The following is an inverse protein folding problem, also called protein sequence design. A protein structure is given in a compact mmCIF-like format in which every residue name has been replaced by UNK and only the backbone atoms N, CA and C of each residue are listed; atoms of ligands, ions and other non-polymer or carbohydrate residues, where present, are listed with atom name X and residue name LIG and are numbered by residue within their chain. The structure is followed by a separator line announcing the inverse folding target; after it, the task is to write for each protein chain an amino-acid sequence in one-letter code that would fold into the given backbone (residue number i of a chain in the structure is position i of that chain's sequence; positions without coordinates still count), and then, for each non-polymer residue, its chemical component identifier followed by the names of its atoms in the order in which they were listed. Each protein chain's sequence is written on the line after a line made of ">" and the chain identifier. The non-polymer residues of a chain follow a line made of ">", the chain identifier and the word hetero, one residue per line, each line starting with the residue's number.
data_IF_712830465616
#
_entry.id   IF_712830465616
#
_cell.length_a   1.000
_cell.length_b   1.000
_cell.length_c   1.000
_cell.angle_alpha   90.00
_cell.angle_beta   90.00
_cell.angle_gamma   90.00
#
_symmetry.space_group_name_H-M   'P 1'
#
loop_
_entity.id
_entity.type
_entity.pdbx_description
1 polymer ?
#
# COMPACT_ATOMS: atom_id res chain seq x y z
N UNK A 1 33.52 -23.39 31.96
CA UNK A 1 33.17 -24.31 30.36
C UNK A 1 31.65 -24.11 30.61
N UNK A 2 31.76 -23.02 29.62
CA UNK A 2 30.24 -22.80 28.60
C UNK A 2 31.36 -22.05 27.35
N UNK A 3 31.24 -22.98 26.37
CA UNK A 3 31.44 -23.19 24.97
C UNK A 3 30.43 -22.19 24.07
N UNK A 4 30.89 -20.72 24.00
CA UNK A 4 29.89 -19.81 22.53
C UNK A 4 30.31 -20.75 21.65
N UNK A 5 29.11 -21.45 21.05
CA UNK A 5 29.18 -21.73 19.24
C UNK A 5 28.92 -20.72 18.35
N UNK A 6 29.76 -20.18 17.58
CA UNK A 6 29.85 -19.51 16.59
C UNK A 6 29.05 -19.78 15.94
N UNK A 7 28.02 -19.45 15.55
CA UNK A 7 26.64 -20.09 14.45
C UNK A 7 27.40 -18.82 13.10
N UNK A 8 28.10 -19.38 11.97
CA UNK A 8 28.44 -18.87 10.81
C UNK A 8 26.66 -18.30 10.01
N UNK A 9 26.72 -17.56 9.96
CA UNK A 9 24.93 -17.62 9.18
C UNK A 9 25.65 -17.63 8.00
N UNK A 10 25.42 -18.78 7.01
CA UNK A 10 25.91 -18.31 5.57
C UNK A 10 24.43 -17.50 5.08
N UNK A 11 25.00 -16.09 4.90
CA UNK A 11 23.88 -14.93 3.85
C UNK A 11 23.49 -15.53 2.61
N UNK A 12 22.72 -16.64 2.14
CA UNK A 12 21.97 -16.51 0.95
C UNK A 12 21.75 -15.41 0.29
N UNK A 13 22.41 -14.49 -0.70
CA UNK A 13 22.02 -13.70 -1.44
C UNK A 13 20.83 -14.26 -1.98
N UNK A 14 19.93 -13.86 -1.45
CA UNK A 14 18.40 -14.01 -2.54
C UNK A 14 18.52 -12.27 -2.84
N UNK A 15 18.47 -12.26 -4.28
CA UNK A 15 17.91 -11.22 -5.06
C UNK A 15 17.51 -10.01 -4.35
N UNK A 16 17.55 -9.61 -3.95
CA UNK A 16 17.37 -8.58 -2.98
C UNK A 16 16.27 -7.54 -4.13
N UNK A 17 14.92 -7.45 -4.25
CA UNK A 17 14.13 -6.29 -4.73
C UNK A 17 14.04 -5.65 -4.20
N UNK A 18 14.14 -4.08 -4.26
CA UNK A 18 14.18 -3.58 -3.42
C UNK A 18 12.70 -2.79 -3.62
N UNK A 19 11.71 -2.54 -2.80
CA UNK A 19 10.40 -2.10 -2.78
C UNK A 19 10.25 -0.60 -3.03
N UNK A 20 9.52 0.11 -4.21
CA UNK A 20 9.28 1.13 -4.65
C UNK A 20 8.36 1.94 -4.15
N UNK A 21 8.31 2.92 -3.87
CA UNK A 21 7.19 3.61 -3.47
C UNK A 21 6.16 4.10 -4.81
N UNK A 22 5.18 3.47 -4.73
CA UNK A 22 4.29 3.61 -5.92
C UNK A 22 3.54 4.86 -5.98
N UNK A 23 2.45 5.42 -4.42
CA UNK A 23 2.10 6.29 -4.22
C UNK A 23 1.98 6.58 -3.09
N UNK A 24 2.19 8.00 -2.76
CA UNK A 24 1.95 8.49 -1.80
C UNK A 24 1.54 9.74 -1.60
N UNK A 25 1.03 9.87 0.15
CA UNK A 25 0.60 11.40 0.47
C UNK A 25 0.79 11.78 1.48
N UNK A 26 2.03 13.27 1.44
CA UNK A 26 2.53 13.63 2.57
C UNK A 26 1.48 14.98 3.39
N UNK A 27 0.99 15.36 2.04
CA UNK A 27 0.17 16.76 2.53
C UNK A 27 0.90 17.86 3.28
N UNK A 28 1.99 17.96 2.39
CA UNK A 28 3.00 18.97 2.91
C UNK A 28 2.02 20.26 2.36
N UNK A 29 1.48 20.56 1.87
CA UNK A 29 0.62 21.50 0.85
C UNK A 29 -0.75 21.66 0.70
N UNK A 30 -1.71 20.51 0.72
CA UNK A 30 -3.10 20.64 0.74
C UNK A 30 -3.41 19.25 1.35
N UNK A 31 -4.98 18.43 1.11
CA UNK A 31 -5.38 17.05 1.46
C UNK A 31 -5.15 16.01 0.50
N UNK A 32 -4.01 16.75 -1.00
CA UNK A 32 -4.21 15.77 -1.90
C UNK A 32 -5.47 14.89 -1.91
N UNK A 33 -6.75 15.18 -2.09
CA UNK A 33 -7.93 14.83 -2.63
C UNK A 33 -8.43 14.01 -1.44
N UNK A 34 -7.88 13.64 -0.29
CA UNK A 34 -8.24 12.53 0.94
C UNK A 34 -9.56 13.30 1.20
N UNK A 35 -10.44 12.31 1.90
CA UNK A 35 -12.03 13.07 2.88
C UNK A 35 -11.71 11.68 3.97
N UNK A 36 -12.80 12.27 4.24
CA UNK A 36 -13.80 11.11 5.76
C UNK A 36 -14.49 9.96 4.97
N UNK A 37 -14.68 9.27 5.66
CA UNK A 37 -15.97 8.44 5.70
C UNK A 37 -17.13 7.76 6.74
N UNK A 38 -18.26 8.32 6.79
CA UNK A 38 -18.93 7.96 7.82
C UNK A 38 -19.16 9.04 8.77
N UNK A 39 -18.60 8.71 9.81
CA UNK A 39 -19.23 9.58 11.08
C UNK A 39 -18.04 11.01 11.53
N UNK A 40 -17.32 10.77 10.67
CA UNK A 40 -16.18 11.94 10.66
C UNK A 40 -17.13 13.43 9.88
N UNK A 41 -16.32 14.48 10.43
CA UNK A 41 -16.93 16.01 10.29
C UNK A 41 -15.41 16.37 10.66
N UNK A 42 -15.76 17.53 9.87
CA UNK A 42 -14.52 19.16 9.85
C UNK A 42 -13.35 18.21 9.39
N UNK A 43 -13.25 17.74 8.24
CA UNK A 43 -12.28 17.43 7.65
C UNK A 43 -11.39 18.79 7.39
N UNK A 44 -10.10 18.59 7.40
CA UNK A 44 -9.31 19.72 7.10
C UNK A 44 -8.22 19.43 7.15
N UNK A 45 -7.06 19.83 5.76
CA UNK A 45 -6.09 19.59 5.86
C UNK A 45 -5.42 21.21 6.96
N UNK A 46 -4.17 20.99 7.54
CA UNK A 46 -3.97 21.73 8.45
C UNK A 46 -1.83 21.65 8.34
N UNK A 47 -1.42 23.21 7.61
CA UNK A 47 0.17 23.07 7.54
C UNK A 47 1.15 22.74 8.61
N UNK A 48 0.59 23.34 9.51
CA UNK A 48 1.09 23.56 11.07
C UNK A 48 1.34 21.94 11.45
N UNK A 49 0.66 21.28 11.54
CA UNK A 49 0.69 20.26 12.66
C UNK A 49 0.86 18.72 11.51
N UNK A 50 1.98 17.61 11.58
CA UNK A 50 2.60 16.75 10.90
C UNK A 50 3.72 16.14 11.71
N UNK A 51 4.30 15.77 11.10
CA UNK A 51 5.96 14.76 11.30
C UNK A 51 6.69 14.64 10.08
N UNK A 52 6.91 15.56 9.45
CA UNK A 52 7.10 16.70 9.13
C UNK A 52 5.75 17.48 8.88
N UNK A 53 5.76 19.35 9.73
CA UNK A 53 4.73 19.83 9.26
C UNK A 53 3.72 19.54 8.33
N UNK A 54 2.39 19.49 8.16
CA UNK A 54 1.88 19.44 7.39
C UNK A 54 0.91 17.49 7.53
N UNK A 55 -0.56 17.61 7.16
CA UNK A 55 -1.23 16.61 8.15
C UNK A 55 -2.81 16.82 7.50
N UNK A 56 -3.71 15.67 6.89
CA UNK A 56 -5.50 15.71 7.45
C UNK A 56 -5.65 15.44 8.77
N UNK A 57 -6.92 16.26 8.80
CA UNK A 57 -7.53 15.83 10.57
C UNK A 57 -8.91 16.09 10.42
N UNK A 58 -10.16 14.74 11.03
CA UNK A 58 -11.17 15.23 11.06
C UNK A 58 -11.26 14.93 12.62
N UNK A 59 -13.10 14.95 12.96
CA UNK A 59 -13.34 14.93 14.91
C UNK A 59 -14.75 14.06 14.29
N UNK A 60 -14.83 13.02 15.73
CA UNK A 60 -16.20 12.25 15.56
C UNK A 60 -16.90 13.06 15.89
N UNK A 61 -18.27 13.09 15.09
CA UNK A 61 -19.97 13.56 15.50
C UNK A 61 -20.51 13.07 16.68
N UNK A 62 -19.81 11.77 17.08
CA UNK A 62 -20.46 10.80 18.13
C UNK A 62 -22.03 10.47 18.17
N UNK A 63 -22.30 10.22 16.85
CA UNK A 63 -23.78 9.74 16.44
C UNK A 63 -23.95 8.32 16.28
N UNK A 64 -22.49 7.36 16.73
CA UNK A 64 -22.44 5.85 17.47
C UNK A 64 -22.31 4.96 16.03
N UNK A 65 -21.77 5.63 14.87
CA UNK A 65 -20.71 4.50 13.71
C UNK A 65 -19.33 5.03 13.90
N UNK A 66 -18.58 4.48 13.36
CA UNK A 66 -17.04 4.84 13.24
C UNK A 66 -16.55 5.16 12.11
N UNK A 67 -15.50 6.05 12.07
CA UNK A 67 -15.34 7.09 11.09
C UNK A 67 -13.46 6.41 10.50
N UNK A 68 -13.68 6.67 9.49
CA UNK A 68 -12.63 6.63 8.27
C UNK A 68 -11.73 7.39 8.00
N UNK A 69 -10.37 7.33 7.65
CA UNK A 69 -10.14 8.50 6.52
C UNK A 69 -9.93 7.73 5.27
N UNK A 70 -10.65 8.51 4.12
CA UNK A 70 -11.15 7.95 3.01
C UNK A 70 -9.78 8.36 1.79
N UNK A 71 -9.08 7.30 1.41
CA UNK A 71 -8.03 7.90 0.75
C UNK A 71 -8.76 8.09 -0.97
N UNK A 72 -7.90 9.11 -1.35
CA UNK A 72 -8.22 9.63 -2.69
C UNK A 72 -8.33 8.39 -3.81
N UNK A 73 -8.64 9.53 -4.86
CA UNK A 73 -8.50 8.57 -6.35
C UNK A 73 -7.17 7.79 -6.45
N UNK A 74 -5.99 8.63 -6.40
CA UNK A 74 -4.72 8.27 -7.09
C UNK A 74 -4.38 7.03 -6.22
N UNK A 75 -4.77 6.40 -4.75
CA UNK A 75 -4.70 5.31 -3.75
C UNK A 75 -5.64 4.30 -4.95
N UNK A 76 -6.57 4.55 -5.63
CA UNK A 76 -7.68 3.59 -6.11
C UNK A 76 -7.18 2.59 -7.16
N UNK A 77 -8.48 2.18 -8.22
CA UNK A 77 -8.03 1.48 -9.12
C UNK A 77 -7.35 0.38 -9.20
N UNK A 78 -6.54 0.17 -10.19
CA UNK A 78 -4.89 -0.85 -10.01
C UNK A 78 -3.83 -0.83 -9.33
N UNK A 79 -3.71 -1.50 -8.25
CA UNK A 79 -2.55 -1.44 -7.34
C UNK A 79 -1.79 -2.89 -7.34
N UNK A 80 -2.20 -3.35 -8.05
CA UNK A 80 -1.66 -5.07 -8.58
C UNK A 80 -0.04 -4.78 -8.19
N UNK A 81 0.71 -3.97 -8.66
CA UNK A 81 2.08 -3.50 -7.75
C UNK A 81 2.67 -3.78 -6.64
N UNK A 82 1.45 -3.32 -6.00
CA UNK A 82 1.60 -3.05 -3.79
C UNK A 82 1.50 -4.66 -3.33
N UNK A 83 1.57 -5.75 -4.51
CA UNK A 83 1.62 -7.18 -3.82
C UNK A 83 2.97 -6.96 -3.34
N UNK A 84 2.94 -7.97 -2.06
CA UNK A 84 4.49 -7.79 -1.64
C UNK A 84 4.43 -6.59 -1.14
N UNK A 85 4.51 -5.19 -1.37
CA UNK A 85 5.01 -4.12 -0.70
C UNK A 85 3.95 -3.76 0.42
N UNK A 86 3.95 -2.88 1.12
CA UNK A 86 3.81 -2.13 2.01
C UNK A 86 2.64 -0.60 1.91
N UNK A 87 1.80 -1.10 2.92
CA UNK A 87 0.56 0.39 3.15
C UNK A 87 1.48 0.56 4.46
N UNK A 88 1.68 2.16 4.35
CA UNK A 88 2.74 2.91 5.75
C UNK A 88 2.16 4.00 5.61
N UNK A 89 1.54 4.69 7.37
CA UNK A 89 0.84 5.96 7.47
C UNK A 89 1.35 6.23 8.66
N UNK A 90 1.41 7.67 9.02
CA UNK A 90 1.48 8.08 10.24
C UNK A 90 0.22 8.55 11.04
N UNK A 91 -0.58 8.20 11.94
CA UNK A 91 -1.53 8.79 13.35
C UNK A 91 -1.11 9.58 14.27
N UNK A 92 -2.26 10.24 14.31
CA UNK A 92 -1.92 11.19 16.20
C UNK A 92 -3.52 11.41 16.49
N UNK A 93 -3.87 10.54 17.72
CA UNK A 93 -5.38 10.97 17.93
C UNK A 93 -5.20 11.12 19.20
N UNK A 94 -5.86 12.13 19.44
CA UNK A 94 -6.00 13.01 21.10
C UNK A 94 -6.57 11.97 22.38
N UNK A 95 -7.20 11.19 21.96
CA UNK A 95 -8.08 10.29 23.09
C UNK A 95 -8.31 8.57 22.29
N UNK A 96 -8.04 7.61 23.00
CA UNK A 96 -8.54 6.19 22.95
C UNK A 96 -9.25 5.45 23.71
N UNK A 97 -9.81 4.34 23.66
CA UNK A 97 -10.31 3.38 24.34
C UNK A 97 -8.94 2.10 24.61
N UNK A 98 -8.91 1.53 26.15
CA UNK A 98 -8.10 0.65 26.43
C UNK A 98 -8.04 -0.72 25.33
N UNK A 99 -9.13 -0.72 24.84
CA UNK A 99 -9.22 -1.64 23.86
C UNK A 99 -10.47 -1.09 22.37
N UNK A 100 -10.32 -1.65 21.29
CA UNK A 100 -11.11 -1.53 20.59
C UNK A 100 -11.14 -2.63 18.88
N UNK A 101 -11.20 -4.15 19.36
CA UNK A 101 -10.81 -5.21 18.71
C UNK A 101 -12.32 -5.24 18.10
N UNK A 102 -12.78 -4.03 17.61
CA UNK A 102 -14.35 -4.05 16.92
C UNK A 102 -14.48 -3.56 15.74
N UNK A 103 -13.21 -2.85 15.17
CA UNK A 103 -13.04 -1.33 14.12
C UNK A 103 -11.94 -2.01 13.37
N UNK A 104 -12.05 -2.41 12.29
CA UNK A 104 -10.92 -2.50 11.06
C UNK A 104 -10.10 -1.41 11.42
N UNK A 105 -8.82 -1.47 11.62
CA UNK A 105 -7.25 -0.62 11.09
C UNK A 105 -7.73 0.04 10.09
N UNK A 106 -7.51 -1.07 8.78
CA UNK A 106 -7.34 -0.58 7.63
C UNK A 106 -8.95 -1.52 6.74
N UNK A 107 -9.24 -0.96 6.05
CA UNK A 107 -10.31 -1.74 4.89
C UNK A 107 -9.83 -1.24 3.68
N UNK A 108 -9.92 -2.62 2.88
CA UNK A 108 -9.23 -2.64 1.10
C UNK A 108 -10.51 -2.83 0.85
N UNK A 109 -10.99 -2.26 -0.47
CA UNK A 109 -12.54 -2.95 -0.67
C UNK A 109 -12.15 -3.22 -2.38
N UNK A 110 -12.59 -4.26 -3.27
CA UNK A 110 -12.12 -4.40 -4.44
C UNK A 110 -12.69 -5.70 -4.77
N UNK A 111 -13.03 -5.89 -6.20
CA UNK A 111 -13.59 -7.36 -6.69
C UNK A 111 -14.63 -7.94 -5.95
N UNK A 112 -15.31 -7.22 -5.56
CA UNK A 112 -16.76 -7.46 -4.29
C UNK A 112 -16.09 -7.89 -3.78
N UNK A 113 -14.84 -7.90 -2.60
CA UNK A 113 -14.73 -8.02 -1.49
C UNK A 113 -14.46 -7.07 -0.51
N UNK A 114 -14.49 -7.08 0.59
CA UNK A 114 -14.09 -6.64 1.90
C UNK A 114 -12.87 -7.24 2.60
N UNK A 115 -11.28 -6.55 2.54
CA UNK A 115 -10.47 -7.00 3.34
C UNK A 115 -9.96 -6.19 4.39
N UNK A 116 -10.15 -6.70 5.50
CA UNK A 116 -9.30 -6.03 7.09
C UNK A 116 -8.63 -6.23 7.29
N UNK A 117 -8.06 -5.29 8.12
CA UNK A 117 -6.38 -5.65 8.91
C UNK A 117 -7.00 -5.10 10.45
N UNK A 118 -6.41 -5.54 11.42
CA UNK A 118 -6.42 -5.17 12.86
C UNK A 118 -4.78 -5.06 13.35
N UNK A 119 -5.04 -3.47 14.32
CA UNK A 119 -3.96 -3.04 14.38
C UNK A 119 -3.65 -2.89 15.94
N UNK A 120 -2.69 -2.96 16.94
CA UNK A 120 -2.42 -2.64 18.18
C UNK A 120 -2.90 -0.72 18.26
N UNK A 121 -3.70 -0.39 19.21
CA UNK A 121 -3.89 1.23 19.77
C UNK A 121 -2.65 2.04 19.47
N UNK A 122 -3.15 3.26 18.94
CA UNK A 122 -1.60 4.55 18.79
C UNK A 122 -1.84 5.05 20.29
N UNK A 123 -0.44 5.20 20.37
CA UNK A 123 0.21 6.17 21.48
C UNK A 123 -1.01 7.40 21.52
N UNK A 124 -1.58 8.16 22.28
CA UNK A 124 -2.23 9.03 22.47
C UNK A 124 -1.37 10.47 22.59
N UNK A 125 -1.67 11.64 21.46
CA UNK A 125 -0.74 12.85 21.48
C UNK A 125 0.56 12.75 21.01
N UNK A 126 0.94 11.30 20.44
CA UNK A 126 2.53 10.66 19.60
C UNK A 126 1.79 10.63 18.01
N UNK A 127 2.80 10.93 17.09
CA UNK A 127 2.93 10.49 15.81
C UNK A 127 3.21 8.90 15.98
N UNK A 128 2.37 7.80 15.61
CA UNK A 128 2.46 6.87 15.72
C UNK A 128 2.72 6.10 14.06
N UNK A 129 3.92 5.61 13.38
CA UNK A 129 3.89 4.74 12.64
C UNK A 129 3.29 3.42 12.11
N UNK A 130 2.51 3.29 11.35
CA UNK A 130 2.05 2.29 11.08
C UNK A 130 2.43 1.50 9.55
N UNK A 131 2.26 0.21 9.76
CA UNK A 131 3.09 -0.38 7.90
C UNK A 131 2.81 -2.03 8.31
N UNK A 132 1.49 -2.23 7.14
CA UNK A 132 1.02 -3.30 7.14
C UNK A 132 1.45 -3.85 6.12
N UNK A 133 2.05 -5.54 5.58
CA UNK A 133 2.65 -6.02 4.56
C UNK A 133 1.21 -6.27 3.56
N UNK A 134 1.17 -5.84 2.15
CA UNK A 134 0.22 -6.12 0.99
C UNK A 134 0.36 -7.74 0.47
N UNK A 135 0.67 -8.74 1.30
CA UNK A 135 0.09 -10.20 1.21
C UNK A 135 -0.93 -10.82 2.18
N UNK A 136 -1.45 -11.66 1.64
CA UNK A 136 -2.41 -12.48 2.77
C UNK A 136 -2.09 -13.36 3.87
N UNK A 137 -0.99 -13.63 3.84
CA UNK A 137 -0.70 -14.16 4.91
C UNK A 137 0.21 -13.28 5.98
N UNK A 138 -0.16 -11.72 5.65
CA UNK A 138 0.40 -11.09 6.91
C UNK A 138 -1.08 -10.88 8.36
N UNK A 139 -1.91 -11.01 7.88
CA UNK A 139 -2.97 -11.10 8.92
C UNK A 139 -4.34 -10.54 8.37
N UNK A 140 -4.46 -10.27 7.30
CA UNK A 140 -5.60 -9.68 6.54
C UNK A 140 -6.60 -10.96 6.72
N UNK A 141 -8.30 -10.47 7.11
CA UNK A 141 -9.28 -11.14 7.12
C UNK A 141 -10.18 -10.53 6.08
N UNK A 142 -10.94 -11.63 5.74
CA UNK A 142 -12.08 -11.04 4.50
C UNK A 142 -13.25 -11.20 5.82
N UNK A 143 -14.28 -9.86 5.35
CA UNK A 143 -15.34 -8.90 5.90
C UNK A 143 -15.24 -8.84 7.75
N UNK A 144 -14.44 -9.56 7.95
CA UNK A 144 -14.21 -9.44 9.72
C UNK A 144 -13.28 -9.69 10.22
N UNK A 145 -13.00 -9.71 11.13
CA UNK A 145 -11.85 -10.44 12.12
C UNK A 145 -11.22 -11.87 12.54
N UNK A 146 -12.91 -12.48 12.51
CA UNK A 146 -13.33 -13.65 12.71
C UNK A 146 -13.34 -14.42 11.17
N UNK A 147 -13.21 -13.75 10.30
CA UNK A 147 -13.12 -14.00 8.34
C UNK A 147 -12.01 -14.92 8.10
N UNK A 148 -12.27 -15.52 6.99
CA UNK A 148 -11.08 -16.54 6.10
C UNK A 148 -9.85 -15.94 6.28
N UNK A 149 -8.99 -16.03 6.19
CA UNK A 149 -7.43 -15.46 5.37
C UNK A 149 -7.99 -15.68 3.90
N UNK A 150 -7.48 -14.44 3.39
CA UNK A 150 -7.73 -14.25 2.05
C UNK A 150 -6.92 -16.03 1.23
N UNK A 151 -7.19 -16.02 -0.07
CA UNK A 151 -6.51 -16.90 -0.85
C UNK A 151 -5.43 -15.47 -1.45
N UNK A 152 -4.08 -15.93 -1.95
CA UNK A 152 -3.32 -15.10 -2.56
C UNK A 152 -3.93 -14.27 -4.10
N UNK A 153 -4.85 -15.44 -4.63
CA UNK A 153 -5.67 -14.76 -5.91
C UNK A 153 -6.81 -13.62 -5.62
N UNK A 154 -7.49 -13.80 -4.26
CA UNK A 154 -8.14 -13.00 -3.89
C UNK A 154 -7.68 -11.77 -3.21
N UNK A 155 -6.56 -11.76 -2.45
CA UNK A 155 -5.71 -10.50 -1.95
C UNK A 155 -5.04 -9.46 -3.44
N UNK A 156 -5.03 -10.31 -4.07
CA UNK A 156 -4.08 -9.88 -5.75
C UNK A 156 -5.52 -9.53 -6.49
N UNK A 157 -6.81 -10.14 -6.35
CA UNK A 157 -7.81 -9.45 -7.24
C UNK A 157 -8.54 -8.30 -6.72
N UNK A 158 -8.48 -8.34 -4.95
CA UNK A 158 -9.14 -6.47 -4.47
C UNK A 158 -7.97 -6.03 -5.14
N UNK A 159 -6.78 -5.69 -4.82
CA UNK A 159 -5.75 -4.99 -5.30
C UNK A 159 -5.90 -4.20 -6.77
N UNK A 160 -5.95 -5.24 -7.59
CA UNK A 160 -5.90 -4.46 -9.53
C UNK A 160 -7.05 -4.01 -9.33
N UNK A 161 -8.60 -4.15 -8.26
CA UNK A 161 -9.63 -3.77 -8.62
C UNK A 161 -10.17 -2.66 -7.28
N UNK A 162 -9.32 -2.13 -6.60
CA UNK A 162 -9.39 -1.45 -5.72
C UNK A 162 -10.80 -0.08 -6.07
N UNK A 163 -11.31 -0.02 -4.95
CA UNK A 163 -12.88 0.50 -4.97
C UNK A 163 -12.51 1.64 -3.91
N UNK A 164 -11.86 1.34 -3.01
CA UNK A 164 -12.06 1.95 -1.30
C UNK A 164 -10.64 1.33 -0.80
N UNK A 165 -10.24 2.29 -0.06
CA UNK A 165 -9.44 2.18 1.01
C UNK A 165 -9.49 3.35 2.16
N UNK A 166 -9.38 2.52 3.53
CA UNK A 166 -9.77 3.54 4.59
C UNK A 166 -8.98 3.07 5.76
N UNK A 167 -8.30 4.34 6.31
CA UNK A 167 -7.42 4.16 7.22
C UNK A 167 -8.27 4.74 8.42
N UNK A 168 -8.37 4.09 9.57
CA UNK A 168 -9.14 4.26 10.91
C UNK A 168 -8.85 5.72 11.53
N UNK A 169 -9.45 6.35 11.76
CA UNK A 169 -9.65 7.56 12.46
C UNK A 169 -10.24 7.65 14.37
N UNK A 170 -11.21 6.60 14.27
CA UNK A 170 -11.90 6.58 15.27
C UNK A 170 -10.96 5.55 16.33
N UNK A 171 -10.54 6.22 17.28
CA UNK A 171 -9.88 5.31 18.75
C UNK A 171 -10.68 5.20 19.62
N UNK A 172 -11.55 5.95 19.97
CA UNK A 172 -12.30 6.19 21.11
C UNK A 172 -14.71 5.74 21.34
N UNK A 173 -14.76 5.48 22.09
CA UNK A 173 -16.26 5.39 21.73
C UNK A 173 -16.41 6.76 22.75
N UNK A 174 -17.01 7.89 21.81
CA UNK A 174 -17.47 9.12 21.63
C UNK A 174 -16.34 10.34 21.39
N UNK A 175 -16.69 11.52 21.34
CA UNK A 175 -15.80 12.58 20.61
C UNK A 175 -14.26 12.39 20.79
N UNK A 176 -13.62 12.23 19.57
CA UNK A 176 -12.15 11.86 19.47
C UNK A 176 -11.66 12.68 18.03
N UNK A 177 -10.44 13.01 17.98
CA UNK A 177 -9.83 13.86 17.06
C UNK A 177 -8.40 13.36 16.70
N UNK A 178 -8.63 12.83 15.18
CA UNK A 178 -7.69 12.13 14.56
C UNK A 178 -6.81 12.49 13.46
N UNK A 179 -5.45 13.13 13.50
CA UNK A 179 -4.62 13.79 12.83
C UNK A 179 -4.35 12.03 11.39
N UNK A 180 -3.98 12.38 9.99
CA UNK A 180 -2.95 11.39 9.07
C UNK A 180 -2.35 12.40 8.85
N UNK A 181 -0.98 11.29 8.32
CA UNK A 181 0.43 11.77 7.80
C UNK A 181 0.97 10.90 6.83
N UNK A 182 1.57 10.94 5.90
CA UNK A 182 3.29 10.47 5.15
C UNK A 182 2.54 9.37 4.65
N UNK A 183 0.84 8.89 4.44
CA UNK A 183 0.68 7.69 3.51
C UNK A 183 1.64 7.28 2.66
N UNK A 184 1.67 5.93 2.60
CA UNK A 184 2.64 5.47 1.70
C UNK A 184 2.46 3.86 0.88
N UNK A 185 2.12 3.75 -0.23
CA UNK A 185 1.70 2.38 -0.55
C UNK A 185 3.22 2.06 -1.36
N UNK A 186 4.08 0.89 -0.96
CA UNK A 186 4.82 0.46 -1.64
C UNK A 186 4.93 -0.85 -2.64
N UNK A 187 5.97 -1.42 -3.38
CA UNK A 187 4.90 -2.35 -3.79
C UNK A 187 6.61 -2.88 -4.77
N UNK A 188 6.54 -3.87 -5.29
CA UNK A 188 7.52 -4.32 -6.41
C UNK A 188 6.72 -4.08 -7.78
N UNK A 189 7.54 -2.94 -8.91
CA UNK A 189 7.57 -2.97 -10.02
C UNK A 189 8.80 -3.76 -10.70
N UNK A 190 8.60 -4.50 -11.22
CA UNK A 190 10.29 -5.20 -11.99
C UNK A 190 11.49 -4.01 -12.65
N UNK A 191 10.55 -3.46 -13.16
CA UNK A 191 11.41 -1.75 -14.22
C UNK A 191 11.59 -0.81 -13.21
N UNK A 192 11.81 -0.79 -11.86
CA UNK A 192 12.07 0.32 -10.96
C UNK A 192 13.79 -0.04 -10.00
N UNK A 193 14.34 -1.12 -10.23
CA UNK A 193 15.51 -2.02 -9.85
C UNK A 193 16.00 -2.17 -11.56
N UNK A 194 15.65 -2.15 -12.40
CA UNK A 194 16.08 -2.45 -13.73
C UNK A 194 16.51 -1.56 -14.67
N UNK A 195 16.91 -0.97 -15.97
CA UNK A 195 16.29 -0.13 -16.72
C UNK A 195 15.01 -0.69 -16.99
N UNK A 196 14.01 0.30 -17.19
CA UNK A 196 12.53 -0.19 -17.62
C UNK A 196 12.66 -0.31 -19.33
N UNK A 197 12.55 -1.65 -19.56
CA UNK A 197 12.23 -2.16 -20.74
C UNK A 197 13.40 -3.35 -20.57
N UNK A 198 14.47 -3.57 -19.84
CA UNK A 198 15.48 -4.94 -20.04
C UNK A 198 14.61 -5.66 -18.94
N UNK A 199 13.70 -6.82 -19.33
CA UNK A 199 13.33 -7.64 -19.38
C UNK A 199 14.07 -9.30 -18.93
N UNK A 200 15.23 -9.10 -19.29
CA UNK A 200 15.96 -10.41 -19.14
C UNK A 200 17.05 -10.31 -18.54
N UNK A 201 17.54 -9.39 -18.11
CA UNK A 201 18.45 -9.04 -17.00
C UNK A 201 19.90 -8.95 -17.19
N UNK A 202 19.99 -8.81 -19.07
CA UNK A 202 21.83 -8.94 -19.41
C UNK A 202 22.15 -7.37 -19.28
N UNK A 203 21.19 -5.83 -19.12
CA UNK A 203 21.60 -5.05 -19.06
C UNK A 203 21.64 -4.31 -20.21
N UNK A 204 21.37 -5.23 -21.49
CA UNK A 204 20.97 -4.01 -22.41
C UNK A 204 19.62 -4.44 -22.97
N UNK A 205 18.48 -3.40 -23.69
CA UNK A 205 17.49 -2.83 -24.13
C UNK A 205 17.39 -3.75 -25.50
N UNK A 206 17.40 -4.36 -25.61
CA UNK A 206 17.35 -5.41 -26.90
C UNK A 206 16.27 -5.92 -28.26
N UNK A 207 16.60 -6.93 -28.82
CA UNK A 207 15.65 -7.43 -29.61
C UNK A 207 14.72 -8.53 -28.39
N UNK A 208 15.65 -9.32 -27.87
CA UNK A 208 14.97 -10.41 -26.96
C UNK A 208 14.09 -9.63 -25.82
N UNK A 209 14.18 -8.51 -25.05
CA UNK A 209 13.60 -7.65 -24.24
C UNK A 209 12.30 -7.50 -25.40
N UNK A 210 12.26 -7.16 -26.10
CA UNK A 210 10.94 -6.58 -27.46
C UNK A 210 10.30 -8.20 -27.80
N UNK A 211 11.02 -9.20 -27.89
CA UNK A 211 10.55 -10.35 -27.97
C UNK A 211 9.63 -11.13 -26.93
N UNK A 212 10.15 -11.02 -25.81
CA UNK A 212 9.05 -11.24 -24.61
C UNK A 212 8.05 -10.31 -24.40
N UNK A 213 8.23 -9.00 -24.41
CA UNK A 213 6.87 -8.34 -24.53
C UNK A 213 5.81 -8.83 -25.92
N UNK A 214 6.25 -8.71 -26.83
CA UNK A 214 5.42 -8.91 -28.04
C UNK A 214 4.85 -10.86 -27.94
N UNK A 215 5.34 -11.62 -27.13
CA UNK A 215 5.25 -13.22 -27.21
C UNK A 215 4.17 -12.82 -26.16
N UNK A 216 4.16 -11.71 -24.53
CA UNK A 216 3.12 -11.94 -24.11
C UNK A 216 1.91 -10.86 -23.98
N UNK A 217 2.10 -9.98 -25.37
CA UNK A 217 1.46 -9.06 -25.68
C UNK A 217 -0.25 -9.88 -25.20
N UNK A 218 -1.14 -9.08 -24.63
CA UNK A 218 -2.21 -9.29 -24.28
C UNK A 218 -2.50 -9.99 -23.63
N UNK A 219 -1.87 -10.67 -22.79
CA UNK A 219 -1.71 -11.77 -21.78
C UNK A 219 -2.32 -10.51 -20.31
N UNK A 220 -2.70 -11.41 -19.40
CA UNK A 220 -3.26 -10.58 -18.26
C UNK A 220 -2.89 -11.48 -16.95
N UNK A 221 -2.06 -10.59 -16.01
CA UNK A 221 -1.66 -11.22 -14.56
C UNK A 221 -0.66 -10.39 -14.17
N UNK A 222 0.13 -11.05 -12.79
CA UNK A 222 0.66 -10.72 -12.04
C UNK A 222 1.80 -10.21 -11.93
N UNK A 223 3.17 -9.54 -11.87
CA UNK A 223 4.01 -9.62 -11.65
C UNK A 223 5.12 -10.00 -12.48
N UNK A 224 4.36 -10.59 -14.22
CA UNK A 224 5.09 -10.58 -15.90
C UNK A 224 5.72 -9.85 -16.07
N UNK A 225 7.38 -10.44 -16.27
CA UNK A 225 7.84 -9.58 -16.42
C UNK A 225 7.91 -8.55 -17.41
N UNK A 226 7.38 -8.48 -18.21
CA UNK A 226 6.48 -7.84 -19.40
C UNK A 226 5.61 -6.87 -18.92
N UNK A 227 5.18 -7.26 -18.28
CA UNK A 227 4.48 -5.75 -17.53
C UNK A 227 5.18 -5.04 -16.59
N UNK A 228 5.41 -4.16 -17.57
CA UNK A 228 6.29 -3.01 -17.49
C UNK A 228 6.11 -1.77 -16.77
N UNK A 229 4.87 -1.44 -16.69
CA UNK A 229 4.06 -0.22 -15.84
C UNK A 229 3.32 -0.74 -14.55
N UNK A 230 3.28 -2.48 -14.44
CA UNK A 230 2.75 -3.29 -13.85
C UNK A 230 0.79 -3.10 -13.07
N UNK A 231 1.08 -2.71 -14.42
CA UNK A 231 -0.79 -2.46 -14.46
C UNK A 231 -1.41 -3.82 -14.74
N UNK A 232 -1.13 -4.93 -14.93
CA UNK A 232 -1.46 -6.10 -14.70
C UNK A 232 -2.07 -6.91 -16.79
N UNK A 233 -1.91 -5.70 -17.33
CA UNK A 233 -1.55 -6.09 -18.31
C UNK A 233 -0.81 -6.12 -19.53
N UNK A 234 -0.57 -6.58 -20.27
CA UNK A 234 1.01 -6.23 -21.06
C UNK A 234 -0.10 -6.14 -22.34
N UNK A 235 0.00 -4.33 -22.40
CA UNK A 235 -0.55 -3.44 -24.04
C UNK A 235 0.56 -2.57 -24.69
N UNK A 236 0.30 -2.18 -25.46
CA UNK A 236 0.84 -1.28 -26.21
C UNK A 236 1.77 -0.22 -25.12
N UNK A 237 1.54 0.29 -23.47
CA UNK A 237 2.15 0.50 -23.05
C UNK A 237 3.52 0.28 -22.28
N UNK A 238 3.31 -1.35 -22.24
CA UNK A 238 4.50 -1.75 -22.08
C UNK A 238 5.59 -1.94 -23.28
N UNK A 239 4.94 -2.03 -24.49
CA UNK A 239 5.38 -2.17 -25.85
C UNK A 239 6.62 -0.86 -25.89
N UNK A 240 5.93 -0.01 -25.45
CA UNK A 240 6.32 1.68 -25.98
C UNK A 240 7.43 1.61 -24.86
N UNK A 241 7.52 1.41 -23.80
CA UNK A 241 8.32 1.13 -22.51
C UNK A 241 10.17 0.79 -22.54
N UNK A 242 9.68 -0.97 -23.74
CA UNK A 242 10.75 -1.39 -24.29
C UNK A 242 10.97 -0.40 -25.38
N UNK A 243 10.31 -0.08 -26.27
CA UNK A 243 11.04 0.46 -27.78
C UNK A 243 11.55 1.96 -27.27
N UNK A 244 11.21 2.83 -26.29
CA UNK A 244 11.47 4.15 -26.05
C UNK A 244 13.06 3.81 -25.12
N UNK A 245 13.58 2.64 -25.16
CA UNK A 245 14.57 2.75 -24.01
C UNK A 245 15.65 1.62 -25.31
N UNK A 246 15.24 1.42 -26.31
CA UNK A 246 15.73 0.25 -27.25
C UNK A 246 17.35 0.58 -27.27
N UNK A 247 18.58 -0.28 -27.24
CA UNK A 247 19.76 0.09 -27.37
C UNK A 247 20.73 0.72 -26.23
N UNK A 248 19.63 0.88 -24.80
CA UNK A 248 20.58 1.62 -24.29
C UNK A 248 21.28 0.48 -22.63
N UNK A 249 21.89 0.73 -21.95
CA UNK A 249 22.48 -0.26 -20.99
C UNK A 249 23.23 0.82 -20.12
N UNK A 250 23.80 -0.35 -18.99
CA UNK A 250 23.51 0.59 -17.35
C UNK A 250 24.43 -0.59 -17.00
#
# INVERSE_FOLDING_TARGET
>A
MKTFAMVLLASLLVAGHSQVTLISSTFDTDDEGWNIFSDGRDFQWVSNVGNPPGSVFAIDITNGQWWYFRASDAFLRNKSAAYGGTLSWQINCNARDASNNTIPDVVLIGAGMTLVYDLPQPVVNVWHPYSVSLVETAGWRINSFTGAVPTEAQFRAVLANLTAMRLRGEFRTGADQAYLDNVAMTGFCPSQGQMIGDLNGDRIVDDTDLSLVLEAFGQTGWAMAEDTNCDGIIDDIDLANVLENFGRTW
#
